data_IF_509594816094
#
_entry.id   IF_509594816094
#
_cell.length_a   1.000
_cell.length_b   1.000
_cell.length_c   1.000
_cell.angle_alpha   90.00
_cell.angle_beta   90.00
_cell.angle_gamma   90.00
#
_symmetry.space_group_name_H-M   'P 1'
#
loop_
_entity.id
_entity.type
_entity.pdbx_description
1 polymer ?
#
# COMPACT_ATOMS: atom_id res chain seq x y z
N UNK A 1 -12.82 -8.01 5.79
CA UNK A 1 -13.97 -7.39 5.41
C UNK A 1 -14.72 -6.82 6.89
N UNK A 2 -14.98 -5.63 6.55
CA UNK A 2 -15.10 -5.10 8.15
C UNK A 2 -16.79 -5.39 8.32
N UNK A 3 -17.40 -4.75 9.31
CA UNK A 3 -18.72 -4.80 9.72
C UNK A 3 -19.44 -4.42 8.95
N UNK A 4 -19.13 -2.92 8.46
CA UNK A 4 -19.59 -2.41 7.17
C UNK A 4 -19.57 -2.90 6.06
N UNK A 5 -19.08 -3.65 5.78
CA UNK A 5 -19.08 -4.64 4.76
C UNK A 5 -17.58 -4.28 3.24
N UNK A 6 -17.51 -3.33 4.20
CA UNK A 6 -16.23 -2.75 3.39
C UNK A 6 -14.71 -3.36 2.79
N UNK A 7 -14.01 -3.36 2.46
CA UNK A 7 -12.94 -3.69 2.51
C UNK A 7 -11.86 -2.52 2.63
N UNK A 8 -10.79 -2.88 3.40
CA UNK A 8 -9.54 -1.30 3.51
C UNK A 8 -8.17 -2.24 2.91
N UNK A 9 -7.32 -1.91 2.55
CA UNK A 9 -6.16 -1.88 1.91
C UNK A 9 -5.39 -1.66 2.68
N UNK A 10 -4.26 -2.35 3.74
CA UNK A 10 -3.81 -2.03 4.88
C UNK A 10 -2.34 -2.25 4.85
N UNK A 11 -1.77 -1.85 5.63
CA UNK A 11 0.13 -1.63 5.27
C UNK A 11 0.56 -1.08 3.96
N UNK A 12 0.01 0.03 3.54
CA UNK A 12 0.53 0.60 2.31
C UNK A 12 1.92 1.73 3.29
N UNK A 13 2.73 1.74 2.23
CA UNK A 13 3.66 2.90 3.09
C UNK A 13 2.96 4.26 2.21
N UNK A 14 3.10 5.52 3.29
CA UNK A 14 2.16 6.55 2.48
C UNK A 14 3.17 7.28 2.23
N UNK A 15 4.64 7.42 2.24
CA UNK A 15 5.51 7.87 1.55
C UNK A 15 6.85 7.83 1.74
N UNK A 16 8.08 8.01 0.98
CA UNK A 16 9.32 8.00 1.36
C UNK A 16 9.82 8.35 0.00
N UNK A 17 11.23 8.74 0.14
CA UNK A 17 11.95 9.60 -0.70
C UNK A 17 13.41 9.88 -0.18
N UNK A 18 14.21 10.05 -1.08
CA UNK A 18 15.51 10.71 -0.44
C UNK A 18 15.89 12.44 -0.79
N UNK A 19 16.44 13.07 0.39
CA UNK A 19 16.65 14.18 0.03
C UNK A 19 17.47 14.98 1.48
N UNK A 20 17.66 15.78 1.12
CA UNK A 20 18.54 16.72 2.09
C UNK A 20 17.55 17.08 3.58
N UNK A 21 17.95 17.13 4.79
CA UNK A 21 17.10 17.52 5.29
C UNK A 21 15.69 18.34 5.39
N UNK A 22 15.00 17.89 6.07
CA UNK A 22 13.65 18.20 5.35
C UNK A 22 13.68 19.45 6.54
N UNK A 23 12.43 20.55 6.28
CA UNK A 23 12.22 21.22 7.09
C UNK A 23 12.40 21.40 8.96
N UNK A 24 12.03 19.93 9.61
CA UNK A 24 12.03 19.84 10.35
C UNK A 24 12.92 18.91 10.61
N UNK A 25 14.44 18.96 10.40
CA UNK A 25 15.35 18.51 10.67
C UNK A 25 15.90 17.15 10.32
N UNK A 26 14.81 16.39 9.86
CA UNK A 26 15.32 14.38 9.82
C UNK A 26 15.96 14.55 8.20
N UNK A 27 16.43 13.85 8.32
CA UNK A 27 17.64 13.57 6.77
C UNK A 27 16.83 12.29 6.21
N UNK A 28 16.67 12.49 4.72
CA UNK A 28 16.21 11.30 4.14
C UNK A 28 17.11 10.69 3.54
N UNK A 29 18.02 9.79 4.52
CA UNK A 29 19.12 9.17 4.03
C UNK A 29 19.39 7.94 3.49
N UNK A 30 18.16 7.04 2.92
CA UNK A 30 18.01 6.04 2.35
C UNK A 30 18.79 4.59 3.00
N UNK A 31 18.40 4.85 4.83
CA UNK A 31 19.25 4.08 5.25
C UNK A 31 17.50 2.83 6.08
N UNK A 32 18.08 1.49 5.79
CA UNK A 32 17.04 0.94 6.55
C UNK A 32 16.05 1.02 7.78
N UNK A 33 16.70 2.04 8.70
CA UNK A 33 15.92 2.38 9.68
C UNK A 33 14.67 3.89 9.25
N UNK A 34 15.61 4.50 8.34
CA UNK A 34 14.75 5.31 7.89
C UNK A 34 13.55 4.77 7.18
N UNK A 35 13.32 4.27 6.21
CA UNK A 35 12.70 3.54 4.98
C UNK A 35 11.71 2.51 5.91
N UNK A 36 11.92 1.60 7.22
CA UNK A 36 11.24 1.17 8.50
C UNK A 36 10.81 2.59 8.86
N UNK A 37 11.00 3.60 9.10
CA UNK A 37 10.53 4.56 9.99
C UNK A 37 9.42 5.24 9.55
N UNK A 38 8.96 5.00 8.23
CA UNK A 38 7.67 5.88 7.63
C UNK A 38 6.84 5.16 7.66
N UNK A 39 5.51 6.32 7.93
CA UNK A 39 4.32 6.28 8.34
C UNK A 39 3.74 4.51 7.19
N UNK A 40 2.95 3.89 8.22
CA UNK A 40 1.83 2.89 6.93
C UNK A 40 0.49 3.63 7.28
N UNK A 41 -0.39 3.83 6.03
CA UNK A 41 -1.51 4.19 5.84
C UNK A 41 -2.46 3.11 5.44
N UNK A 42 -3.58 3.11 5.68
CA UNK A 42 -4.67 2.29 5.26
C UNK A 42 -5.50 3.54 3.83
N UNK A 43 -5.45 2.13 3.48
CA UNK A 43 -6.79 3.04 1.65
C UNK A 43 -5.87 4.40 1.48
N UNK A 44 -3.72 4.04 1.09
CA UNK A 44 -3.12 4.91 0.48
C UNK A 44 -3.40 4.89 -0.52
N UNK A 45 -3.85 6.27 -1.46
CA UNK A 45 -3.84 6.26 -3.18
C UNK A 45 -2.95 5.74 -3.84
N UNK A 46 -1.83 5.82 -3.29
CA UNK A 46 -0.58 5.41 -3.82
C UNK A 46 -0.98 3.15 -4.32
N UNK A 47 -1.45 2.81 -3.34
CA UNK A 47 -1.29 1.71 -3.01
C UNK A 47 -3.16 1.06 -3.64
N UNK A 48 -4.06 2.01 -3.31
CA UNK A 48 -5.58 1.40 -3.97
C UNK A 48 -5.48 1.62 -5.24
N UNK A 49 -5.31 2.33 -6.07
CA UNK A 49 -4.60 2.44 -7.80
C UNK A 49 -4.49 1.00 -8.22
N UNK A 50 -3.25 0.67 -8.02
CA UNK A 50 -2.77 -0.48 -8.21
C UNK A 50 -3.58 -1.63 -7.76
N UNK A 51 -4.04 -1.88 -6.63
CA UNK A 51 -4.51 -2.99 -5.98
C UNK A 51 -5.69 -3.04 -7.15
N UNK A 52 -6.48 -2.07 -7.30
CA UNK A 52 -7.83 -2.35 -8.14
C UNK A 52 -7.16 -2.99 -9.69
N UNK A 53 -5.95 -2.54 -10.05
CA UNK A 53 -5.75 -2.89 -11.48
C UNK A 53 -5.11 -4.33 -11.39
N UNK A 54 -4.32 -4.32 -10.21
CA UNK A 54 -3.70 -5.74 -10.14
C UNK A 54 -5.04 -7.17 -9.64
N UNK A 55 -5.96 -7.16 -9.25
CA UNK A 55 -7.39 -7.25 -9.35
C UNK A 55 -8.15 -7.76 -10.48
N UNK A 56 -7.99 -6.81 -11.42
CA UNK A 56 -8.51 -6.52 -13.19
C UNK A 56 -7.74 -8.01 -13.64
N UNK A 57 -6.03 -7.66 -13.48
CA UNK A 57 -5.54 -8.45 -14.14
C UNK A 57 -5.55 -9.68 -13.65
N UNK A 58 -6.08 -10.35 -12.74
CA UNK A 58 -6.13 -11.15 -12.16
C UNK A 58 -7.41 -11.83 -12.55
N UNK A 59 -8.58 -11.44 -12.64
CA UNK A 59 -9.65 -11.74 -13.05
C UNK A 59 -9.63 -11.66 -14.43
N UNK A 60 -9.09 -11.47 -15.02
CA UNK A 60 -7.94 -11.30 -16.73
C UNK A 60 -7.57 -13.01 -17.21
N UNK A 61 -6.50 -13.37 -15.98
CA UNK A 61 -5.63 -15.00 -16.18
C UNK A 61 -6.67 -15.60 -15.76
N UNK A 62 -8.52 -15.23 -15.31
CA UNK A 62 -8.62 -16.51 -14.81
C UNK A 62 -8.93 -17.05 -13.42
N UNK A 63 -8.27 -16.29 -12.31
CA UNK A 63 -8.72 -15.98 -10.97
C UNK A 63 -9.95 -15.89 -10.68
N UNK A 64 -10.58 -16.63 -10.17
CA UNK A 64 -12.02 -16.02 -9.50
C UNK A 64 -12.68 -16.72 -8.14
N UNK A 65 -12.89 -15.71 -7.72
CA UNK A 65 -13.51 -15.85 -6.07
C UNK A 65 -14.26 -17.08 -6.20
N UNK A 66 -15.00 -17.75 -7.05
CA UNK A 66 -15.57 -18.53 -7.10
C UNK A 66 -15.51 -20.00 -6.79
N UNK A 67 -13.71 -19.88 -7.47
CA UNK A 67 -13.24 -21.31 -7.00
C UNK A 67 -12.34 -21.54 -5.96
N UNK A 68 -12.27 -20.43 -5.11
CA UNK A 68 -11.67 -20.21 -3.95
C UNK A 68 -12.56 -20.91 -2.52
N UNK A 69 -13.73 -21.07 -3.16
CA UNK A 69 -15.09 -21.31 -1.56
C UNK A 69 -15.74 -22.54 -2.32
N UNK A 70 -15.21 -23.42 -3.02
CA UNK A 70 -15.07 -24.54 -3.15
C UNK A 70 -14.08 -25.92 -2.14
#
# INVERSE_FOLDING_TARGET
MNADKTVSLTRCCEVSGLGPDNAKGRRRDGSFNYYMSEPIRDNDGKGVGPFIWASLEMERMGYDVAKLNQ
#
